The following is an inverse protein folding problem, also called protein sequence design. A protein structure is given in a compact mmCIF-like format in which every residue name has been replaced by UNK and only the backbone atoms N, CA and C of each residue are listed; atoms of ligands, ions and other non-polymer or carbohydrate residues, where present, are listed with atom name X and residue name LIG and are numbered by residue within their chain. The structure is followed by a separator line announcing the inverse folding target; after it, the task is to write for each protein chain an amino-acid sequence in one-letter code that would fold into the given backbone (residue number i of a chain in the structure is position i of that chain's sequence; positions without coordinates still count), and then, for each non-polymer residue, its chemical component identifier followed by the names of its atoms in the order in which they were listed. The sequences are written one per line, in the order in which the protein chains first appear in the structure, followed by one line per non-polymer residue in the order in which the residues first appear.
data_IF_269066095081
#
_entry.id   IF_269066095081
#
_cell.length_a   1.000
_cell.length_b   1.000
_cell.length_c   1.000
_cell.angle_alpha   90.00
_cell.angle_beta   90.00
_cell.angle_gamma   90.00
#
_symmetry.space_group_name_H-M   'P 1'
#
loop_
_entity.id
_entity.type
_entity.pdbx_description
1 polymer ?
#
# COMPACT_ATOMS: atom_id res chain seq x y z
N UNK A 1 53.45 -2.04 24.69
CA UNK A 1 53.20 -1.68 23.34
C UNK A 1 52.80 -2.22 22.35
N UNK A 2 51.53 -2.12 21.84
CA UNK A 2 50.24 -2.26 20.65
C UNK A 2 49.15 -1.81 21.43
N UNK A 3 48.88 -0.33 21.78
CA UNK A 3 47.37 -0.23 21.46
C UNK A 3 46.71 -0.13 20.44
N UNK A 4 45.99 -1.18 19.74
CA UNK A 4 45.01 -1.13 18.74
C UNK A 4 43.80 0.19 19.01
N UNK A 5 43.65 0.91 18.71
CA UNK A 5 42.76 1.56 18.71
C UNK A 5 41.42 0.81 17.93
N UNK A 6 40.50 0.81 19.33
CA UNK A 6 39.08 0.26 18.42
C UNK A 6 38.61 2.02 18.41
N UNK A 7 38.83 2.10 16.73
CA UNK A 7 37.93 3.26 15.75
C UNK A 7 36.68 2.78 16.64
N UNK A 8 35.85 4.36 17.70
CA UNK A 8 34.82 3.82 18.06
C UNK A 8 33.98 5.04 17.41
N UNK A 9 32.93 3.86 16.15
CA UNK A 9 32.24 4.44 15.67
C UNK A 9 30.76 3.66 16.00
N UNK A 10 30.99 5.57 16.43
CA UNK A 10 29.02 5.04 17.64
C UNK A 10 28.40 5.41 16.28
N UNK A 11 27.80 4.62 15.46
CA UNK A 11 26.48 3.98 14.75
C UNK A 11 25.40 5.65 14.94
N UNK A 12 25.31 5.89 15.84
CA UNK A 12 24.06 6.45 16.40
C UNK A 12 24.41 8.40 15.72
N UNK A 13 25.75 7.95 16.24
CA UNK A 13 25.95 9.27 15.41
C UNK A 13 26.56 9.72 13.98
N UNK A 14 26.65 8.24 12.87
CA UNK A 14 26.73 8.74 11.78
C UNK A 14 25.57 8.01 10.83
N UNK A 15 24.46 7.06 11.65
CA UNK A 15 23.03 7.62 11.47
C UNK A 15 22.35 8.96 11.28
N UNK A 16 22.54 9.60 12.31
CA UNK A 16 21.78 10.97 12.78
C UNK A 16 22.47 11.74 11.68
N UNK A 17 23.71 12.14 10.99
CA UNK A 17 24.02 12.95 9.78
C UNK A 17 23.38 12.51 8.79
N UNK A 18 22.78 11.71 8.29
CA UNK A 18 22.18 10.97 7.33
C UNK A 18 20.77 11.72 7.08
N UNK A 19 20.15 11.38 8.15
CA UNK A 19 19.05 12.30 8.67
C UNK A 19 18.72 13.72 9.01
N UNK A 20 19.97 14.76 9.15
CA UNK A 20 19.99 16.24 9.14
C UNK A 20 20.25 16.56 7.74
N UNK A 21 20.45 15.83 7.06
CA UNK A 21 20.23 16.39 5.47
C UNK A 21 19.30 16.47 4.93
N UNK A 22 17.86 16.07 4.92
CA UNK A 22 16.78 15.74 4.24
C UNK A 22 15.65 16.93 5.12
N UNK A 23 15.45 17.75 4.37
CA UNK A 23 14.98 19.31 4.71
C UNK A 23 12.95 18.88 4.19
N UNK A 24 12.87 17.29 4.08
CA UNK A 24 11.37 17.46 3.76
C UNK A 24 11.03 16.02 4.17
N UNK A 25 9.84 16.58 5.17
CA UNK A 25 9.10 15.10 5.94
C UNK A 25 8.74 14.24 4.69
N UNK A 26 9.39 13.49 3.94
CA UNK A 26 9.02 12.68 2.98
C UNK A 26 8.55 11.11 3.86
N UNK A 27 7.19 10.84 3.69
CA UNK A 27 6.48 10.07 4.19
C UNK A 27 6.80 8.51 3.16
N UNK A 28 7.46 7.36 4.51
CA UNK A 28 8.20 6.36 3.54
C UNK A 28 7.40 5.15 3.80
N UNK A 29 7.50 4.30 2.57
CA UNK A 29 6.79 2.76 2.80
C UNK A 29 7.53 1.78 3.94
N UNK A 30 6.79 1.48 5.14
CA UNK A 30 7.34 0.42 5.63
C UNK A 30 7.60 -0.63 5.37
N UNK A 31 7.72 -1.29 3.90
CA UNK A 31 8.45 -2.70 3.76
C UNK A 31 9.52 -2.25 2.80
N UNK A 32 9.54 -1.05 1.99
CA UNK A 32 10.66 -0.64 0.93
C UNK A 32 11.65 0.21 1.39
N UNK A 33 10.99 0.89 2.04
CA UNK A 33 11.46 2.28 2.76
C UNK A 33 12.15 3.25 1.79
N UNK A 34 11.10 3.27 0.04
CA UNK A 34 10.98 3.79 -0.79
C UNK A 34 9.64 4.90 0.10
N UNK A 35 10.09 6.30 -0.64
CA UNK A 35 9.08 7.24 -0.51
C UNK A 35 7.22 7.04 -1.20
N UNK A 36 6.21 7.01 -0.38
CA UNK A 36 4.62 6.82 -0.90
C UNK A 36 4.34 7.28 -1.92
N UNK A 37 4.08 6.23 -2.70
CA UNK A 37 3.62 6.54 -4.16
C UNK A 37 1.79 6.84 -4.16
N UNK A 38 0.90 7.80 -5.03
CA UNK A 38 -0.17 7.78 -4.73
C UNK A 38 -1.09 6.60 -4.51
N UNK A 39 -0.83 5.63 -5.23
CA UNK A 39 -1.64 4.61 -4.79
C UNK A 39 -1.37 3.62 -3.85
N UNK A 40 -0.41 4.52 -2.33
CA UNK A 40 -0.06 3.74 -1.12
C UNK A 40 -1.45 3.67 -0.50
N UNK A 41 -1.17 2.33 0.47
CA UNK A 41 -2.32 1.73 0.77
C UNK A 41 -2.03 2.00 2.53
N UNK A 42 -3.61 2.71 3.19
CA UNK A 42 -3.50 2.90 4.71
C UNK A 42 -4.27 1.69 5.49
N UNK A 43 -3.50 1.27 6.12
CA UNK A 43 -4.29 -0.79 6.84
C UNK A 43 -4.98 0.45 7.84
N UNK A 44 -6.34 -0.29 8.55
CA UNK A 44 -6.87 -0.10 10.00
C UNK A 44 -6.03 0.16 11.08
N UNK A 45 -4.66 -0.24 10.76
CA UNK A 45 -3.89 0.01 11.90
C UNK A 45 -2.96 1.24 11.58
N UNK A 46 -3.58 2.12 11.07
CA UNK A 46 -2.39 3.09 10.17
C UNK A 46 -1.24 3.02 10.34
N UNK A 47 -0.85 1.67 9.59
CA UNK A 47 0.93 1.77 8.76
C UNK A 47 0.58 1.92 7.29
N UNK A 48 1.22 2.40 6.59
CA UNK A 48 1.48 3.43 4.93
C UNK A 48 2.22 2.09 4.56
N UNK A 49 2.12 1.72 3.53
CA UNK A 49 2.83 0.67 2.32
C UNK A 49 2.17 1.32 0.64
N UNK A 50 3.20 1.17 0.02
CA UNK A 50 3.35 1.22 -1.58
C UNK A 50 2.60 0.07 -1.82
N UNK A 51 1.82 -0.14 -2.81
CA UNK A 51 0.96 -0.95 -3.63
C UNK A 51 1.83 -2.27 -3.57
N UNK A 52 2.56 -2.02 -4.33
CA UNK A 52 3.39 -3.25 -5.15
C UNK A 52 4.04 -4.29 -3.80
N UNK A 53 4.41 -3.29 -3.11
CA UNK A 53 5.15 -4.41 -2.05
C UNK A 53 4.54 -4.83 -0.61
N UNK A 54 3.37 -4.15 -0.45
CA UNK A 54 2.45 -4.81 0.34
C UNK A 54 1.42 -6.12 -0.43
N UNK A 55 1.25 -6.02 -1.74
CA UNK A 55 0.99 -6.96 -2.57
C UNK A 55 1.54 -8.59 -2.52
N UNK A 56 2.26 -7.97 -2.44
CA UNK A 56 3.49 -9.13 -2.78
C UNK A 56 4.00 -10.18 -1.50
N UNK A 57 3.93 -9.07 -0.34
CA UNK A 57 3.83 -9.97 0.73
C UNK A 57 2.66 -10.63 1.13
N UNK A 58 1.42 -9.95 0.86
CA UNK A 58 0.08 -10.80 1.57
C UNK A 58 -0.02 -11.89 0.23
N UNK A 59 0.63 -12.31 -0.90
CA UNK A 59 0.70 -13.26 -1.90
C UNK A 59 1.57 -14.36 -1.26
N UNK A 60 2.94 -14.15 -0.45
CA UNK A 60 3.68 -14.85 0.27
C UNK A 60 3.08 -15.17 1.71
N UNK A 61 2.25 -14.60 2.31
CA UNK A 61 1.32 -15.12 3.16
C UNK A 61 0.59 -15.96 2.92
N UNK A 62 -0.38 -15.74 2.08
CA UNK A 62 -1.04 -17.07 1.66
C UNK A 62 -0.70 -18.09 1.01
N UNK A 63 0.32 -17.73 0.24
CA UNK A 63 1.33 -19.20 -0.28
C UNK A 63 1.78 -20.38 0.80
N UNK A 64 2.42 -19.80 1.77
CA UNK A 64 3.00 -20.30 2.65
C UNK A 64 1.97 -20.42 3.84
N UNK A 65 1.74 -22.01 3.51
CA UNK A 65 0.62 -22.82 4.86
C UNK A 65 0.90 -23.18 5.38
N UNK A 66 2.24 -23.98 5.42
CA UNK A 66 3.21 -25.16 6.10
C UNK A 66 3.60 -24.11 7.56
N UNK A 67 4.31 -23.19 7.79
CA UNK A 67 4.46 -22.80 8.76
C UNK A 67 3.60 -21.32 9.39
N UNK A 68 2.66 -21.37 8.98
CA UNK A 68 1.62 -20.21 10.03
C UNK A 68 1.03 -21.02 10.69
N UNK A 69 0.80 -21.08 12.13
CA UNK A 69 -0.14 -21.76 13.35
C UNK A 69 -1.57 -21.26 13.04
N UNK A 70 -1.66 -20.16 12.92
CA UNK A 70 -3.14 -19.25 12.50
C UNK A 70 -3.39 -19.30 10.91
N UNK A 71 -4.86 -20.31 10.50
CA UNK A 71 -5.37 -20.02 9.08
C UNK A 71 -5.88 -18.53 9.31
N UNK A 72 -4.85 -17.77 7.69
CA UNK A 72 -6.08 -16.75 7.49
C UNK A 72 -7.14 -16.94 6.81
N UNK A 73 -8.21 -16.42 6.71
CA UNK A 73 -9.46 -16.84 6.03
C UNK A 73 -8.77 -16.00 4.51
N UNK A 74 -9.77 -16.38 3.25
CA UNK A 74 -9.71 -16.17 2.26
C UNK A 74 -9.42 -14.35 2.17
N UNK A 75 -10.42 -13.79 3.03
CA UNK A 75 -10.69 -12.07 2.76
C UNK A 75 -9.30 -11.86 4.14
N UNK A 76 -8.68 -12.32 4.25
CA UNK A 76 -8.08 -12.07 6.08
C UNK A 76 -6.37 -12.01 5.39
N UNK A 77 -5.69 -10.69 5.88
CA UNK A 77 -4.49 -10.78 5.38
C UNK A 77 -3.70 -10.31 6.82
N UNK A 78 -2.32 -10.49 7.53
CA UNK A 78 -1.95 -9.55 8.21
C UNK A 78 -1.02 -8.28 8.15
N UNK A 79 -1.14 -7.16 8.56
CA UNK A 79 -0.17 -6.41 8.00
C UNK A 79 1.04 -6.47 8.72
N UNK A 80 2.45 -6.72 7.54
CA UNK A 80 3.87 -7.00 7.54
C UNK A 80 4.89 -6.01 8.59
N UNK A 81 3.81 -5.00 9.16
CA UNK A 81 4.43 -4.58 10.40
C UNK A 81 3.76 -4.78 11.83
N UNK A 82 3.03 -4.65 12.12
CA UNK A 82 2.28 -5.20 13.18
C UNK A 82 1.81 -6.26 13.62
N UNK A 83 1.40 -6.96 12.74
CA UNK A 83 0.86 -8.29 12.50
C UNK A 83 -0.51 -8.49 12.72
N UNK A 84 -1.28 -7.37 12.76
CA UNK A 84 -2.95 -7.21 13.05
C UNK A 84 -3.20 -7.65 11.90
N UNK A 85 -4.38 -8.75 12.02
CA UNK A 85 -5.23 -9.48 10.94
C UNK A 85 -6.63 -8.27 10.39
N UNK A 86 -6.36 -8.21 9.34
CA UNK A 86 -7.29 -7.56 8.35
C UNK A 86 -8.26 -8.61 7.78
N UNK A 87 -9.43 -7.86 8.05
CA UNK A 87 -10.59 -8.84 7.77
C UNK A 87 -10.59 -8.38 6.04
N UNK A 88 -10.57 -7.32 5.38
CA UNK A 88 -10.72 -6.97 3.98
C UNK A 88 -9.31 -7.39 3.27
N UNK A 89 -9.37 -7.26 1.64
CA UNK A 89 -8.37 -8.11 0.66
C UNK A 89 -8.07 -6.47 0.28
N UNK A 90 -6.97 -6.49 -0.66
CA UNK A 90 -6.51 -5.55 -1.64
C UNK A 90 -7.57 -4.50 -2.21
N UNK A 91 -7.78 -3.12 -2.89
CA UNK A 91 -8.14 -2.58 -3.95
C UNK A 91 -7.52 -3.11 -4.75
N UNK A 92 -8.10 -4.10 -6.21
CA UNK A 92 -7.26 -3.84 -7.12
C UNK A 92 -7.27 -2.47 -7.84
N UNK A 93 -5.79 -2.21 -8.59
CA UNK A 93 -5.22 -0.95 -8.55
C UNK A 93 -4.87 -1.68 -10.01
N UNK A 94 -5.92 -1.61 -11.53
CA UNK A 94 -4.64 -1.64 -12.77
C UNK A 94 -3.34 -0.83 -13.10
N UNK A 95 -3.22 0.48 -13.00
CA UNK A 95 -2.09 0.94 -12.74
C UNK A 95 -0.68 0.22 -12.31
N UNK A 96 -1.13 -0.18 -11.26
CA UNK A 96 -0.09 -1.69 -10.62
C UNK A 96 0.35 -2.66 -11.27
N UNK A 97 -0.52 -3.31 -10.86
CA UNK A 97 -0.70 -4.40 -11.22
C UNK A 97 -1.54 -4.95 -12.60
N UNK A 98 -1.99 -6.22 -13.40
CA UNK A 98 -2.86 -6.71 -14.37
C UNK A 98 -3.56 -7.70 -13.59
N UNK A 99 -2.83 -8.28 -12.75
CA UNK A 99 -3.37 -9.56 -12.28
C UNK A 99 -4.14 -9.47 -11.13
N UNK A 100 -5.84 -10.20 -11.46
CA UNK A 100 -6.42 -10.65 -10.53
C UNK A 100 -6.85 -11.96 -9.93
N UNK A 101 -5.95 -11.69 -8.31
CA UNK A 101 -5.38 -12.83 -7.44
C UNK A 101 -6.54 -12.72 -6.61
N UNK A 102 -7.59 -14.04 -6.30
CA UNK A 102 -8.74 -14.21 -5.28
C UNK A 102 -8.05 -14.34 -4.01
N UNK A 103 -8.50 -13.79 -3.48
CA UNK A 103 -7.93 -13.50 -1.40
C UNK A 103 -7.00 -12.30 -1.15
N UNK A 104 -6.54 -11.71 -2.40
CA UNK A 104 -5.42 -10.69 -2.37
C UNK A 104 -6.45 -9.30 -3.09
N UNK A 105 -6.65 -9.47 -3.80
CA UNK A 105 -7.00 -7.87 -4.46
C UNK A 105 -8.44 -8.39 -5.71
N UNK A 106 -9.08 -9.30 -5.47
CA UNK A 106 -10.31 -10.19 -5.89
C UNK A 106 -11.44 -11.10 -4.69
N UNK A 107 -12.49 -10.90 -4.73
CA UNK A 107 -13.85 -10.37 -5.45
C UNK A 107 -13.72 -8.89 -4.57
N UNK A 108 -14.57 -7.94 -5.43
CA UNK A 108 -15.01 -6.89 -5.34
C UNK A 108 -15.66 -6.22 -3.73
N UNK A 109 -16.19 -7.08 -3.48
CA UNK A 109 -17.76 -7.55 -2.17
C UNK A 109 -16.18 -7.68 -0.55
N UNK A 110 -15.36 -8.24 -1.07
CA UNK A 110 -14.04 -8.62 -0.10
C UNK A 110 -13.44 -7.22 0.10
N UNK A 111 -12.45 -6.26 -0.80
CA UNK A 111 -12.27 -5.34 -1.04
C UNK A 111 -11.99 -4.18 -0.24
N UNK A 112 -10.97 -3.73 0.48
CA UNK A 112 -10.77 -2.55 1.67
C UNK A 112 -11.46 -0.95 0.36
N UNK A 113 -12.43 0.02 0.88
CA UNK A 113 -12.33 0.90 0.58
C UNK A 113 -11.19 1.55 -0.38
N UNK A 114 -11.74 2.47 -1.86
CA UNK A 114 -10.06 2.91 -1.84
C UNK A 114 -10.09 4.49 -1.21
N UNK A 115 -9.36 4.98 -1.22
CA UNK A 115 -9.17 6.36 -0.76
C UNK A 115 -9.21 7.80 -1.59
N UNK A 116 -9.72 7.09 -2.65
CA UNK A 116 -10.12 8.52 -4.14
C UNK A 116 -11.33 8.24 -4.81
N UNK A 117 -12.44 9.61 -4.68
CA UNK A 117 -13.66 8.97 -5.56
C UNK A 117 -13.41 9.36 -7.33
N UNK A 118 -14.09 8.73 -7.67
CA UNK A 118 -14.14 8.99 -9.33
C UNK A 118 -14.36 10.58 -9.83
N UNK A 119 -13.18 10.96 -10.39
CA UNK A 119 -13.26 12.72 -11.20
C UNK A 119 -14.27 12.68 -12.38
N UNK A 120 -14.43 11.44 -12.81
CA UNK A 120 -15.57 11.82 -13.91
C UNK A 120 -17.01 12.78 -13.72
N UNK A 121 -17.19 13.20 -14.33
CA UNK A 121 -18.08 14.12 -14.51
C UNK A 121 -19.10 13.81 -16.03
N UNK A 122 -20.36 13.72 -15.72
CA UNK A 122 -21.38 13.67 -16.55
C UNK A 122 -21.74 14.70 -17.89
N UNK A 123 -21.42 14.49 -18.83
CA UNK A 123 -21.21 15.47 -19.84
C UNK A 123 -22.39 15.43 -20.67
N UNK A 124 -23.61 14.56 -20.74
CA UNK A 124 -24.76 13.85 -21.29
C UNK A 124 -25.91 13.84 -20.27
N UNK A 125 -27.13 13.41 -20.67
CA UNK A 125 -28.07 12.80 -19.76
C UNK A 125 -28.53 13.21 -18.91
N UNK A 126 -29.26 12.72 -18.01
CA UNK A 126 -29.68 13.18 -16.63
C UNK A 126 -29.06 13.50 -15.71
N UNK A 127 -27.69 12.91 -15.73
CA UNK A 127 -26.72 13.29 -14.67
C UNK A 127 -25.86 14.09 -14.71
N UNK A 128 -26.23 14.89 -15.83
CA UNK A 128 -24.96 16.00 -16.77
C UNK A 128 -24.85 17.16 -15.58
N UNK A 129 -23.74 17.00 -15.66
CA UNK A 129 -22.74 18.31 -14.46
C UNK A 129 -22.40 17.53 -13.15
N UNK A 130 -23.35 16.52 -13.12
CA UNK A 130 -22.94 15.32 -11.75
C UNK A 130 -21.28 14.71 -11.77
N UNK A 131 -21.31 14.75 -10.83
CA UNK A 131 -19.68 14.03 -10.36
C UNK A 131 -20.26 12.19 -9.97
N UNK A 132 -19.28 11.42 -10.27
CA UNK A 132 -18.76 10.21 -10.57
C UNK A 132 -18.89 9.49 -8.78
N UNK A 133 -19.79 9.12 -8.22
CA UNK A 133 -19.68 8.65 -6.54
C UNK A 133 -19.19 7.39 -6.46
N UNK A 134 -18.37 6.42 -7.33
CA UNK A 134 -18.03 5.58 -7.39
C UNK A 134 -16.08 5.27 -7.02
N UNK A 135 -15.96 4.44 -5.55
CA UNK A 135 -14.63 4.46 -5.60
C UNK A 135 -13.76 4.35 -6.93
N UNK A 136 -12.40 4.77 -6.67
CA UNK A 136 -11.54 5.04 -8.24
C UNK A 136 -10.07 4.45 -7.99
N UNK A 137 -9.45 4.82 -8.92
CA UNK A 137 -7.72 4.42 -8.53
C UNK A 137 -6.87 5.64 -9.17
N UNK A 138 -6.23 6.06 -9.03
CA UNK A 138 -5.23 7.11 -9.64
C UNK A 138 -4.76 6.39 -10.63
N UNK A 139 -4.96 7.25 -11.96
CA UNK A 139 -4.27 7.32 -13.19
C UNK A 139 -3.63 8.49 -13.26
N UNK A 140 -2.18 8.61 -13.45
CA UNK A 140 -1.48 9.34 -13.21
C UNK A 140 -1.72 10.75 -12.66
N UNK A 141 -2.19 11.64 -12.75
CA UNK A 141 -2.68 12.70 -11.87
C UNK A 141 -4.33 12.99 -11.51
N UNK A 142 -4.98 12.32 -12.08
CA UNK A 142 -6.39 12.15 -11.95
C UNK A 142 -7.24 10.57 -11.44
N UNK A 143 -8.12 10.66 -10.69
CA UNK A 143 -8.66 9.68 -10.24
C UNK A 143 -9.88 9.02 -11.40
N UNK A 144 -10.22 8.07 -11.55
CA UNK A 144 -11.33 6.85 -11.89
C UNK A 144 -11.59 5.63 -11.54
N UNK A 145 -12.94 5.45 -11.29
CA UNK A 145 -13.28 3.84 -11.02
C UNK A 145 -13.09 3.26 -12.46
N UNK A 146 -13.63 2.08 -12.13
CA UNK A 146 -13.34 0.83 -13.43
C UNK A 146 -14.25 1.21 -14.57
N UNK A 147 -15.21 1.99 -14.10
CA UNK A 147 -16.01 2.21 -15.33
C UNK A 147 -16.10 3.19 -16.11
N UNK A 148 -15.07 3.94 -15.29
CA UNK A 148 -14.72 5.69 -16.35
C UNK A 148 -12.97 5.36 -16.75
N UNK A 149 -12.12 4.47 -16.38
CA UNK A 149 -10.90 4.13 -16.95
C UNK A 149 -11.43 3.34 -18.31
N UNK A 150 -11.18 4.66 -18.87
CA UNK A 150 -10.58 4.40 -20.45
C UNK A 150 -9.48 4.26 -20.89
#
# INVERSE_FOLDING_TARGET
MNNMNEDNLNFKTELKKLYDCTDGTHELCLISGDELTKSHIILECNHKFNYIPLFDDIVKQKKIRRFNTNDLEVHQFRCPYCRIIHNEILPYIPTEIKEKLIGINSPYSCMMKHRVMCEWVWVKGANKGIKCKNDANYIGEKSYCSNHYK
#
